data_IF_300316049095
#
_entry.id   IF_300316049095
#
_cell.length_a   1.000
_cell.length_b   1.000
_cell.length_c   1.000
_cell.angle_alpha   90.00
_cell.angle_beta   90.00
_cell.angle_gamma   90.00
#
_symmetry.space_group_name_H-M   'P 1'
#
loop_
_entity.id
_entity.type
_entity.pdbx_description
1 polymer ?
#
# COMPACT_ATOMS: atom_id res chain seq x y z
N UNK A 1 -6.99 12.30 -36.98
CA UNK A 1 -7.09 12.93 -35.77
C UNK A 1 -6.02 12.03 -34.71
N UNK A 2 -4.70 13.45 -34.20
CA UNK A 2 -4.16 12.81 -33.29
C UNK A 2 -4.89 13.99 -32.14
N UNK A 3 -5.10 12.75 -31.10
CA UNK A 3 -4.86 12.73 -29.76
C UNK A 3 -3.85 13.92 -29.40
N UNK A 4 -4.06 14.90 -28.13
CA UNK A 4 -2.78 15.47 -28.05
C UNK A 4 -2.14 14.61 -26.64
N UNK A 5 -1.29 14.46 -26.96
CA UNK A 5 -0.34 13.72 -25.69
C UNK A 5 0.11 14.46 -25.02
N UNK A 6 -0.62 14.93 -24.37
CA UNK A 6 0.07 15.53 -22.78
C UNK A 6 1.27 15.41 -22.58
N UNK A 7 2.56 15.96 -22.64
CA UNK A 7 4.01 15.58 -22.53
C UNK A 7 3.76 15.47 -21.13
N UNK A 8 4.04 14.13 -20.92
CA UNK A 8 4.34 13.27 -19.41
C UNK A 8 5.68 14.19 -18.64
N UNK A 9 5.76 14.83 -17.45
CA UNK A 9 6.76 15.45 -16.63
C UNK A 9 8.02 14.30 -16.61
N UNK A 10 8.73 14.44 -17.00
CA UNK A 10 10.39 13.46 -16.74
C UNK A 10 10.91 13.50 -15.09
N UNK A 11 10.83 14.58 -14.65
CA UNK A 11 10.73 14.70 -12.94
C UNK A 11 9.57 15.30 -12.08
N UNK A 12 9.78 14.97 -11.12
CA UNK A 12 8.51 15.03 -10.50
C UNK A 12 8.68 16.07 -8.98
N UNK A 13 8.77 16.88 -9.27
CA UNK A 13 8.30 17.73 -7.81
C UNK A 13 7.32 17.70 -6.75
N UNK A 14 7.21 17.19 -5.96
CA UNK A 14 5.79 17.11 -4.84
C UNK A 14 6.25 19.14 -4.04
N UNK A 15 5.21 19.07 -3.71
CA UNK A 15 4.95 20.64 -2.58
C UNK A 15 5.60 20.16 -1.37
N UNK A 16 6.04 20.69 -0.61
CA UNK A 16 6.50 20.97 0.61
C UNK A 16 5.12 20.64 1.32
N UNK A 17 5.34 19.47 2.39
CA UNK A 17 3.72 19.42 2.85
C UNK A 17 4.15 19.91 4.48
N UNK A 18 5.42 19.27 5.19
CA UNK A 18 5.15 19.42 6.20
C UNK A 18 4.86 20.11 7.22
N UNK A 19 5.29 21.62 6.89
CA UNK A 19 4.48 22.85 7.75
C UNK A 19 3.22 23.11 7.75
N UNK A 20 2.51 22.37 6.45
CA UNK A 20 1.28 22.84 6.63
C UNK A 20 0.19 21.29 7.20
N UNK A 21 0.77 19.92 7.41
CA UNK A 21 0.06 19.38 7.49
C UNK A 21 0.35 18.82 9.12
N UNK A 22 1.54 19.52 9.71
CA UNK A 22 1.59 18.70 11.25
C UNK A 22 0.60 19.69 12.30
N UNK A 23 0.24 21.09 11.39
CA UNK A 23 -0.39 21.92 12.11
C UNK A 23 -1.85 21.41 12.32
N UNK A 24 -2.01 20.63 11.21
CA UNK A 24 -3.22 20.37 10.66
C UNK A 24 -3.45 19.54 11.79
N UNK A 25 -3.09 17.88 11.47
CA UNK A 25 -2.97 17.09 12.71
C UNK A 25 -2.94 17.19 14.12
N UNK A 26 -2.17 18.00 14.99
CA UNK A 26 -2.39 18.61 15.70
C UNK A 26 -4.04 18.92 16.24
N UNK A 27 -3.97 19.93 15.28
CA UNK A 27 -5.31 20.73 15.63
C UNK A 27 -6.56 19.64 15.54
N UNK A 28 -6.62 18.41 14.93
CA UNK A 28 -7.34 17.93 14.94
C UNK A 28 -7.30 16.73 15.92
N UNK A 29 -6.41 16.21 15.89
CA UNK A 29 -5.86 15.36 17.54
C UNK A 29 -6.75 15.97 18.58
N UNK A 30 -6.45 17.28 18.43
CA UNK A 30 -6.78 18.31 19.77
C UNK A 30 -8.50 18.42 19.77
N UNK A 31 -8.89 18.35 18.61
CA UNK A 31 -10.50 18.79 18.51
C UNK A 31 -10.97 17.66 18.98
N UNK A 32 -10.65 16.14 18.33
CA UNK A 32 -11.12 14.95 18.81
C UNK A 32 -10.96 14.62 20.53
N UNK A 33 -9.91 15.41 21.01
CA UNK A 33 -9.53 14.96 22.75
C UNK A 33 -8.61 13.87 22.44
N UNK A 34 -7.84 13.30 21.08
CA UNK A 34 -6.63 12.34 21.33
C UNK A 34 -5.58 12.71 21.50
N UNK A 35 -4.45 11.69 21.08
CA UNK A 35 -2.80 12.12 21.86
C UNK A 35 -2.70 11.94 20.44
N UNK A 36 -1.76 12.97 19.72
CA UNK A 36 -0.87 13.10 18.55
C UNK A 36 -0.42 11.98 18.11
N UNK A 37 0.33 11.50 19.21
CA UNK A 37 0.91 9.84 19.06
C UNK A 37 0.50 8.79 18.30
N UNK A 38 -1.10 8.79 17.94
CA UNK A 38 -1.58 7.94 17.46
C UNK A 38 -1.51 7.80 16.04
N UNK A 39 -0.85 9.26 15.56
CA UNK A 39 -0.44 9.05 13.80
C UNK A 39 1.32 9.08 14.37
N UNK A 40 1.59 8.83 12.86
CA UNK A 40 3.09 9.43 12.62
C UNK A 40 3.66 10.85 13.46
N UNK A 41 4.62 10.73 13.55
CA UNK A 41 5.40 12.24 13.42
C UNK A 41 5.54 12.61 12.73
N UNK A 42 5.85 13.86 12.81
CA UNK A 42 6.52 15.06 11.74
C UNK A 42 7.81 14.74 10.95
N UNK A 43 8.50 14.12 11.38
CA UNK A 43 9.84 13.70 10.91
C UNK A 43 9.93 12.73 10.15
N UNK A 44 8.68 11.69 10.74
CA UNK A 44 8.46 10.30 9.86
C UNK A 44 7.64 10.70 8.54
N UNK A 45 6.55 11.41 8.94
CA UNK A 45 5.71 11.96 7.50
C UNK A 45 6.95 13.05 6.58
N UNK A 46 7.69 13.74 7.15
CA UNK A 46 8.81 14.28 6.53
C UNK A 46 9.60 12.89 5.59
N UNK A 47 10.18 12.11 6.08
CA UNK A 47 11.12 11.49 5.75
C UNK A 47 10.64 10.44 4.78
N UNK A 48 9.50 10.02 4.93
CA UNK A 48 8.27 9.24 3.80
C UNK A 48 8.01 9.96 2.95
N UNK A 49 7.81 11.73 2.89
CA UNK A 49 7.36 12.71 1.88
C UNK A 49 8.48 12.31 0.91
N UNK A 50 9.82 13.03 1.49
CA UNK A 50 10.78 13.01 0.58
C UNK A 50 11.41 11.89 -0.05
N UNK A 51 11.25 10.99 0.03
CA UNK A 51 11.40 9.55 -0.52
C UNK A 51 10.64 9.31 -2.38
N UNK A 52 9.31 10.35 -1.75
CA UNK A 52 7.98 9.84 -2.96
C UNK A 52 8.77 10.42 -3.95
N UNK A 53 9.21 11.44 -4.59
CA UNK A 53 9.14 11.76 -5.75
C UNK A 53 10.25 10.93 -6.55
N UNK A 54 11.22 10.15 -6.03
CA UNK A 54 12.33 9.47 -6.52
C UNK A 54 11.73 8.15 -7.08
N UNK A 55 10.95 7.40 -6.26
CA UNK A 55 9.55 6.37 -6.56
C UNK A 55 9.11 6.49 -7.27
N UNK A 56 8.15 7.80 -6.81
CA UNK A 56 7.36 7.81 -8.24
C UNK A 56 7.45 7.94 -9.66
N UNK A 57 8.92 8.64 -9.92
CA UNK A 57 9.91 9.32 -10.81
C UNK A 57 10.65 7.61 -11.80
N UNK A 58 10.04 6.45 -10.63
CA UNK A 58 10.46 5.22 -12.07
C UNK A 58 9.10 4.54 -12.11
N UNK A 59 8.06 5.13 -12.19
CA UNK A 59 6.57 4.76 -12.43
C UNK A 59 6.24 4.89 -14.03
N UNK A 60 5.76 4.54 -14.92
CA UNK A 60 6.07 5.04 -15.79
C UNK A 60 4.99 6.31 -16.46
N UNK A 61 4.76 7.29 -16.79
CA UNK A 61 3.78 8.24 -16.52
C UNK A 61 1.83 7.87 -16.68
N UNK A 62 2.10 6.65 -17.71
CA UNK A 62 1.13 6.30 -18.02
C UNK A 62 0.17 5.89 -16.83
N UNK A 63 1.01 5.07 -15.62
CA UNK A 63 0.68 4.43 -14.45
C UNK A 63 0.11 5.53 -13.25
N UNK A 64 0.78 7.08 -13.45
CA UNK A 64 0.76 7.58 -12.56
C UNK A 64 -1.09 8.35 -12.42
N UNK A 65 -1.78 7.68 -12.22
CA UNK A 65 -3.16 7.42 -11.90
C UNK A 65 -3.38 8.39 -10.50
N UNK A 66 -4.85 8.37 -10.57
CA UNK A 66 -5.25 9.57 -9.30
C UNK A 66 -5.45 8.15 -7.95
N UNK A 67 -5.35 7.37 -8.00
CA UNK A 67 -4.86 6.07 -7.29
C UNK A 67 -3.48 6.30 -6.13
N UNK A 68 -2.57 6.82 -7.33
CA UNK A 68 -1.49 7.52 -6.71
C UNK A 68 -1.33 8.85 -6.13
N UNK A 69 -2.39 9.75 -6.52
CA UNK A 69 -2.75 10.88 -5.86
C UNK A 69 -3.08 10.55 -4.24
N UNK A 70 -4.07 9.84 -4.04
CA UNK A 70 -4.53 8.98 -2.94
C UNK A 70 -3.72 8.84 -2.02
N UNK A 71 -2.76 7.87 -2.42
CA UNK A 71 -1.54 7.13 -1.60
C UNK A 71 -0.70 8.39 -1.44
N UNK A 72 -0.22 9.37 -2.39
CA UNK A 72 0.55 10.50 -1.74
C UNK A 72 -0.50 11.64 -1.04
N UNK A 73 -1.51 11.84 -0.93
CA UNK A 73 -2.44 12.78 0.35
C UNK A 73 -2.64 11.62 1.12
N UNK A 74 -2.26 10.27 1.41
CA UNK A 74 -2.29 9.04 2.28
C UNK A 74 -0.69 9.90 3.37
N UNK A 75 0.44 9.14 2.69
CA UNK A 75 1.90 9.87 3.65
C UNK A 75 1.69 11.10 4.27
N UNK A 76 1.11 11.96 3.11
CA UNK A 76 1.09 13.38 3.57
C UNK A 76 0.20 13.56 4.87
N UNK A 77 -0.49 12.89 4.96
CA UNK A 77 -1.48 13.13 6.26
C UNK A 77 -0.95 11.75 7.20
N UNK A 78 0.01 11.22 7.07
CA UNK A 78 0.44 9.96 8.05
C UNK A 78 -0.47 9.29 8.20
N UNK A 79 -1.12 8.74 6.77
CA UNK A 79 -2.53 7.46 6.87
C UNK A 79 -1.42 6.49 6.16
N UNK A 80 -0.50 5.93 6.55
CA UNK A 80 0.61 5.12 6.21
C UNK A 80 0.11 3.71 5.72
N UNK A 81 -0.89 3.35 6.77
CA UNK A 81 -2.15 2.17 5.90
C UNK A 81 -2.75 2.41 4.93
N UNK A 82 -3.13 3.33 4.80
CA UNK A 82 -3.98 3.63 3.27
C UNK A 82 -3.11 3.74 2.15
N UNK A 83 -2.00 4.27 2.30
CA UNK A 83 -0.69 4.54 1.49
C UNK A 83 -0.62 3.34 1.14
N UNK A 84 -0.18 2.38 1.68
CA UNK A 84 0.37 1.21 1.76
C UNK A 84 -0.67 0.00 0.52
N UNK A 85 -2.18 0.60 0.86
CA UNK A 85 -3.12 -0.01 0.33
C UNK A 85 -3.61 0.46 -0.85
N UNK A 86 -3.33 2.05 -1.15
CA UNK A 86 -3.61 2.29 -2.54
C UNK A 86 -2.27 2.04 -3.17
N UNK A 87 -1.28 2.09 -3.03
CA UNK A 87 0.11 1.38 -3.87
C UNK A 87 -0.30 -0.24 -4.04
N UNK A 88 -0.87 -0.50 -3.29
CA UNK A 88 -1.43 -2.44 -3.63
C UNK A 88 -2.15 -2.42 -4.56
N UNK A 89 -3.37 -1.50 -4.64
CA UNK A 89 -4.30 -1.67 -5.45
C UNK A 89 -4.28 -1.12 -6.85
N UNK A 90 -2.69 -0.07 -7.24
CA UNK A 90 -2.83 0.39 -8.17
C UNK A 90 -1.79 -1.03 -8.83
N UNK A 91 -0.64 -1.80 -8.23
CA UNK A 91 -0.23 -2.60 -8.86
C UNK A 91 -1.12 -3.80 -9.20
N UNK A 92 -2.14 -4.19 -7.94
CA UNK A 92 -3.16 -5.11 -9.15
C UNK A 92 -3.93 -4.79 -10.29
N UNK A 93 -4.05 -3.73 -9.85
CA UNK A 93 -4.99 -2.93 -11.58
C UNK A 93 -4.47 -3.35 -12.09
N UNK A 94 -3.31 -2.90 -12.63
CA UNK A 94 -1.83 -3.18 -13.59
C UNK A 94 -1.65 -4.35 -14.13
N UNK A 95 -2.03 -5.66 -12.65
CA UNK A 95 -1.72 -6.61 -13.06
C UNK A 95 -2.73 -7.47 -14.02
N UNK A 96 -3.56 -7.05 -13.60
CA UNK A 96 -5.43 -7.85 -14.09
C UNK A 96 -5.35 -7.04 -15.78
N UNK A 97 -4.87 -5.61 -15.84
CA UNK A 97 -4.78 -5.22 -17.24
C UNK A 97 -3.61 -6.05 -18.03
N UNK A 98 -3.10 -6.14 -17.47
CA UNK A 98 -1.90 -7.04 -18.20
C UNK A 98 -2.40 -8.19 -18.28
N UNK A 99 -3.21 -9.19 -17.84
CA UNK A 99 -3.47 -10.95 -17.79
C UNK A 99 -4.81 -10.31 -18.62
N UNK A 100 -5.22 -8.76 -18.80
CA UNK A 100 -6.28 -9.12 -19.79
C UNK A 100 -5.92 -8.79 -21.36
N UNK A 101 -5.13 -8.10 -21.21
CA UNK A 101 -4.18 -7.23 -22.80
C UNK A 101 -3.38 -9.03 -23.48
N UNK A 102 -3.06 -9.61 -22.35
CA UNK A 102 -2.07 -10.87 -22.92
C UNK A 102 -2.18 -12.10 -22.59
N UNK A 103 -2.76 -12.00 -21.66
CA UNK A 103 -3.50 -13.41 -20.63
C UNK A 103 -4.70 -14.32 -21.00
N UNK A 104 -5.55 -13.38 -21.38
CA UNK A 104 -6.89 -13.70 -21.27
C UNK A 104 -6.89 -14.79 -22.86
N UNK A 105 -6.45 -14.86 -23.85
CA UNK A 105 -6.40 -16.14 -24.93
C UNK A 105 -5.91 -16.58 -24.64
N UNK A 106 -4.55 -16.86 -23.85
CA UNK A 106 -3.30 -18.03 -22.79
C UNK A 106 -3.79 -18.65 -22.01
N UNK A 107 -4.49 -17.95 -21.25
CA UNK A 107 -5.09 -18.27 -19.92
C UNK A 107 -5.76 -20.01 -19.93
N UNK A 108 -6.63 -19.95 -20.63
CA UNK A 108 -7.49 -21.67 -20.91
C UNK A 108 -6.57 -22.57 -20.88
N UNK A 109 -5.36 -22.46 -22.02
CA UNK A 109 -4.32 -23.19 -22.21
C UNK A 109 -3.54 -23.94 -21.02
N UNK A 110 -3.29 -22.85 -20.44
CA UNK A 110 -2.23 -23.16 -18.80
C UNK A 110 -2.97 -23.81 -17.70
N UNK A 111 -3.99 -23.35 -17.61
CA UNK A 111 -5.39 -23.87 -16.18
C UNK A 111 -6.30 -24.48 -16.87
N UNK A 112 -6.11 -25.01 -17.98
CA UNK A 112 -7.06 -26.36 -17.94
C UNK A 112 -8.56 -26.30 -17.86
N UNK A 113 -9.26 -24.94 -17.99
CA UNK A 113 -10.48 -24.13 -17.77
C UNK A 113 -10.84 -22.85 -18.29
N UNK A 114 -11.97 -23.09 -18.63
CA UNK A 114 -12.73 -21.29 -19.03
C UNK A 114 -12.61 -20.67 -18.32
N UNK A 115 -11.85 -19.63 -18.78
CA UNK A 115 -11.48 -18.17 -18.07
C UNK A 115 -11.67 -16.79 -18.65
N UNK A 116 -12.95 -16.50 -18.56
CA UNK A 116 -13.01 -15.31 -18.90
C UNK A 116 -12.69 -13.43 -18.24
N UNK A 117 -13.43 -12.75 -18.80
CA UNK A 117 -13.05 -11.39 -17.92
C UNK A 117 -13.54 -11.65 -16.62
N UNK A 118 -14.75 -11.76 -16.60
CA UNK A 118 -15.51 -12.11 -15.14
C UNK A 118 -14.95 -12.96 -14.25
N UNK A 119 -14.23 -14.42 -14.29
CA UNK A 119 -13.17 -14.99 -13.76
C UNK A 119 -12.28 -13.81 -13.10
N UNK A 120 -11.64 -13.22 -14.48
CA UNK A 120 -10.60 -12.42 -14.07
C UNK A 120 -10.66 -11.53 -12.87
N UNK A 121 -12.07 -10.66 -12.82
CA UNK A 121 -12.42 -9.84 -11.86
C UNK A 121 -12.80 -10.42 -10.51
N UNK A 122 -13.24 -11.38 -10.17
CA UNK A 122 -13.44 -12.66 -8.86
C UNK A 122 -12.30 -12.81 -8.52
N UNK A 123 -11.21 -12.51 -9.49
CA UNK A 123 -9.95 -13.56 -9.00
C UNK A 123 -9.15 -12.91 -7.77
N UNK A 124 -8.91 -13.57 -6.38
CA UNK A 124 -8.03 -13.22 -5.63
C UNK A 124 -6.92 -12.81 -5.45
N UNK A 125 -6.14 -11.46 -5.02
CA UNK A 125 -5.08 -11.27 -5.42
C UNK A 125 -3.84 -12.16 -5.42
N UNK A 126 -3.84 -13.13 -4.49
CA UNK A 126 -2.73 -13.97 -4.09
C UNK A 126 -2.75 -15.06 -5.57
N UNK A 127 -4.15 -15.38 -5.47
CA UNK A 127 -3.97 -16.25 -7.22
C UNK A 127 -3.79 -15.94 -8.39
N UNK A 128 -3.95 -14.08 -8.34
CA UNK A 128 -3.64 -13.09 -9.55
C UNK A 128 -2.11 -13.42 -9.68
N UNK A 129 -1.26 -13.11 -8.59
CA UNK A 129 -0.23 -13.43 -8.63
C UNK A 129 0.69 -14.26 -9.04
N UNK A 130 0.01 -16.29 -9.04
CA UNK A 130 0.33 -16.70 -9.71
C UNK A 130 0.06 -17.34 -10.97
N UNK A 131 -1.40 -16.34 -11.38
CA UNK A 131 -1.83 -16.62 -12.62
C UNK A 131 -0.45 -15.77 -13.49
N UNK A 132 -0.17 -14.86 -13.18
CA UNK A 132 0.98 -13.94 -13.93
C UNK A 132 2.04 -14.23 -13.87
N UNK A 133 2.52 -15.33 -12.68
CA UNK A 133 3.99 -15.79 -13.03
C UNK A 133 3.78 -16.99 -13.61
N UNK A 134 2.32 -18.15 -13.76
CA UNK A 134 2.54 -19.26 -14.50
C UNK A 134 2.51 -18.66 -15.96
N UNK A 135 1.90 -17.32 -16.20
CA UNK A 135 1.67 -16.86 -17.90
C UNK A 135 3.49 -16.15 -17.76
N UNK A 136 4.24 -16.02 -16.91
CA UNK A 136 5.30 -15.45 -17.71
C UNK A 136 5.15 -13.73 -17.50
N UNK A 137 4.34 -12.87 -17.21
CA UNK A 137 3.85 -11.65 -17.10
C UNK A 137 4.71 -11.31 -15.85
N UNK A 138 5.27 -11.93 -15.03
CA UNK A 138 6.39 -11.56 -13.75
C UNK A 138 7.19 -12.77 -13.75
N UNK A 139 8.55 -11.99 -13.38
CA UNK A 139 9.50 -13.13 -12.99
C UNK A 139 8.99 -13.89 -11.69
N UNK A 140 10.16 -14.69 -11.24
CA UNK A 140 9.92 -15.51 -9.97
C UNK A 140 10.29 -14.36 -8.85
N UNK A 141 11.73 -13.57 -8.88
CA UNK A 141 11.76 -12.25 -8.25
C UNK A 141 10.88 -11.46 -8.31
N UNK A 142 10.16 -10.90 -9.15
CA UNK A 142 8.71 -10.32 -9.06
C UNK A 142 7.38 -11.01 -7.95
N UNK A 143 7.76 -11.72 -8.27
CA UNK A 143 6.20 -12.79 -7.65
C UNK A 143 7.13 -13.02 -6.34
N UNK A 144 7.97 -13.28 -5.90
CA UNK A 144 8.68 -12.95 -4.46
C UNK A 144 8.27 -11.44 -3.44
N UNK A 145 8.72 -10.57 -4.44
CA UNK A 145 8.34 -9.33 -3.72
C UNK A 145 6.72 -8.99 -3.94
N UNK A 146 6.26 -8.95 -5.08
CA UNK A 146 4.75 -8.58 -4.81
C UNK A 146 3.80 -9.42 -3.75
N UNK A 147 4.88 -10.47 -3.50
CA UNK A 147 3.92 -11.68 -2.17
C UNK A 147 4.52 -11.03 -0.84
N UNK A 148 5.47 -10.66 -0.79
CA UNK A 148 5.99 -9.76 0.58
C UNK A 148 5.15 -8.70 0.60
N UNK A 149 4.49 -7.86 -0.60
CA UNK A 149 4.03 -6.75 -0.62
C UNK A 149 2.76 -7.16 -0.19
N UNK A 150 1.75 -8.03 -0.76
CA UNK A 150 0.68 -8.48 -0.16
C UNK A 150 0.58 -8.31 1.31
N UNK A 151 1.36 -9.65 1.97
CA UNK A 151 1.88 -9.81 3.45
C UNK A 151 2.01 -8.57 4.11
N UNK A 152 2.65 -7.67 4.22
CA UNK A 152 3.10 -6.28 4.25
C UNK A 152 1.70 -5.11 4.38
N UNK A 153 0.79 -5.70 3.16
CA UNK A 153 -0.96 -4.73 3.57
C UNK A 153 -0.86 -5.70 4.10
N UNK A 154 -1.64 -7.09 4.44
CA UNK A 154 -2.47 -7.56 4.98
C UNK A 154 -2.07 -7.27 6.70
N UNK A 155 -0.70 -7.25 7.09
CA UNK A 155 -0.59 -7.05 8.20
C UNK A 155 -0.87 -5.98 8.91
N UNK A 156 -0.78 -4.66 8.06
CA UNK A 156 -1.21 -3.51 8.18
C UNK A 156 -2.71 -3.10 8.27
N UNK A 157 -2.79 -4.04 7.51
CA UNK A 157 -4.48 -3.45 7.76
C UNK A 157 -5.40 -4.45 8.61
N UNK A 158 -4.56 -5.48 8.91
CA UNK A 158 -5.24 -6.67 10.19
C UNK A 158 -4.42 -5.84 11.76
N UNK A 159 -3.96 -4.58 11.34
CA UNK A 159 -3.74 -3.96 12.53
C UNK A 159 -4.98 -3.46 12.82
N UNK A 160 -5.65 -4.04 13.14
CA UNK A 160 -6.48 -3.67 14.55
C UNK A 160 -6.29 -3.65 15.81
N UNK A 161 -6.39 -2.64 16.44
CA UNK A 161 -5.90 -2.55 17.87
C UNK A 161 -5.95 -3.49 18.49
N UNK A 162 -5.52 -4.71 18.30
CA UNK A 162 -5.13 -5.43 19.93
C UNK A 162 -4.50 -4.56 20.40
N UNK A 163 -4.97 -3.48 21.07
CA UNK A 163 -4.76 -3.81 22.51
C UNK A 163 -5.14 -4.74 23.41
N UNK A 164 -4.19 -5.26 23.10
CA UNK A 164 -3.74 -6.72 24.55
C UNK A 164 -2.88 -5.74 24.95
N UNK A 165 -3.73 -4.82 26.19
CA UNK A 165 -2.88 -4.33 27.51
C UNK A 165 -1.38 -5.45 27.99
N UNK A 166 -0.46 -5.20 27.80
CA UNK A 166 0.40 -5.13 28.98
C UNK A 166 0.62 -4.45 29.92
N UNK A 167 -1.00 -4.73 30.72
CA UNK A 167 -1.35 -4.26 32.02
C UNK A 167 -2.49 -5.20 32.39
N UNK A 168 -2.57 -6.07 33.61
CA UNK A 168 -1.78 -6.17 34.57
C UNK A 168 -2.21 -7.54 35.60
N UNK A 169 -2.41 -7.42 36.53
CA UNK A 169 -1.33 -8.66 37.43
C UNK A 169 -1.84 -9.48 38.41
N UNK A 170 -0.98 -9.75 39.40
CA UNK A 170 -1.66 -10.66 40.71
C UNK A 170 -1.57 -12.41 40.73
N UNK A 171 -0.81 -12.67 41.01
CA UNK A 171 -1.35 -13.45 42.47
C UNK A 171 0.37 -13.53 42.89
N UNK A 172 0.85 -13.66 44.02
CA UNK A 172 1.05 -14.54 45.34
C UNK A 172 1.80 -15.59 45.34
N UNK A 173 2.54 -15.75 46.05
CA UNK A 173 3.44 -15.02 47.59
C UNK A 173 3.88 -16.07 48.07
N UNK A 174 5.16 -15.54 48.82
CA UNK A 174 5.45 -16.15 49.76
C UNK A 174 6.84 -15.48 50.45
N UNK A 175 6.60 -14.60 51.79
CA UNK A 175 7.49 -14.38 52.67
C UNK A 175 8.68 -15.14 52.87
N UNK A 176 9.78 -13.91 52.91
CA UNK A 176 11.05 -14.09 53.86
C UNK A 176 11.73 -12.59 53.95
N UNK A 177 11.44 -12.40 55.62
CA UNK A 177 12.14 -11.67 56.10
C UNK A 177 11.86 -11.90 57.83
N UNK A 178 13.02 -12.00 58.81
CA UNK A 178 14.26 -11.72 58.34
C UNK A 178 15.22 -13.07 58.90
N UNK A 179 16.36 -12.77 59.02
CA UNK A 179 17.50 -13.62 59.73
C UNK A 179 18.46 -12.54 59.72
#
# INVERSE_FOLDING_TARGET
MSLPTKPFPTSISLPEVTGITGPMLGSLTAALGVDRNILPGDEQIAHAWANLPRLIGRIPPQHRNETLVRMCVAVASGLFDSAINYAWNAAIVELREKVRRFGLPVVPQVIDRSFDEAALVDLKDADLLTLCLRLNLITEDGFFLLDQCRDIRNNFSAAHPTMGNLARPIRESAAFGPD
#
